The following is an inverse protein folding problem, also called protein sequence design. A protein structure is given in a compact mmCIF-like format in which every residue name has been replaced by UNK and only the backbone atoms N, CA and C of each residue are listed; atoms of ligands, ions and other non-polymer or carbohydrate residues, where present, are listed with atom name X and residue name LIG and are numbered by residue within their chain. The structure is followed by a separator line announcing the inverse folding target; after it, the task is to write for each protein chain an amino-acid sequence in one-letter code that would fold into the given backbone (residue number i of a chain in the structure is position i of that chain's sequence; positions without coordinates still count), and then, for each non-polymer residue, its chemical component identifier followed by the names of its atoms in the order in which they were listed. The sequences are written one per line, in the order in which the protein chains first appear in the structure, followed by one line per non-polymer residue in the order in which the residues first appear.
data_IF_726301477806
#
_entry.id   IF_726301477806
#
_cell.length_a   1.000
_cell.length_b   1.000
_cell.length_c   1.000
_cell.angle_alpha   90.00
_cell.angle_beta   90.00
_cell.angle_gamma   90.00
#
_symmetry.space_group_name_H-M   'P 1'
#
loop_
_entity.id
_entity.type
_entity.pdbx_description
1 polymer ?
#
# COMPACT_ATOMS: atom_id res chain seq x y z
N UNK A 1 -10.46 -5.29 -8.52
CA UNK A 1 -9.20 -4.04 -7.72
C UNK A 1 -8.71 -5.35 -6.64
N UNK A 2 -7.19 -5.11 -6.96
CA UNK A 2 -6.49 -6.57 -5.81
C UNK A 2 -5.80 -5.34 -4.75
N UNK A 3 -6.12 -4.86 -3.43
CA UNK A 3 -5.47 -4.40 -2.48
C UNK A 3 -4.78 -5.36 -1.42
N UNK A 4 -3.49 -4.35 -1.15
CA UNK A 4 -2.55 -5.40 0.10
C UNK A 4 -2.26 -4.05 0.78
N UNK A 5 -1.72 -4.69 2.07
CA UNK A 5 -1.52 -3.88 2.92
C UNK A 5 0.00 -4.19 3.75
N UNK A 6 1.01 -3.09 3.94
CA UNK A 6 2.06 -3.48 4.61
C UNK A 6 2.03 -3.01 6.14
N UNK A 7 2.66 -3.60 7.49
CA UNK A 7 2.42 -2.92 8.21
C UNK A 7 3.86 -2.27 8.61
N UNK A 8 3.52 -0.45 8.87
CA UNK A 8 4.54 0.32 9.28
C UNK A 8 5.66 -0.04 10.30
N UNK A 9 6.78 0.24 10.82
CA UNK A 9 7.75 -0.17 12.12
C UNK A 9 7.40 0.84 12.95
N UNK A 10 6.16 0.16 13.78
CA UNK A 10 5.76 1.06 15.01
C UNK A 10 6.80 1.68 15.98
N UNK A 11 8.09 0.77 16.33
CA UNK A 11 8.83 0.91 16.77
C UNK A 11 9.49 2.50 16.48
N UNK A 12 9.64 2.11 14.90
CA UNK A 12 10.10 3.82 14.05
C UNK A 12 10.00 4.97 14.44
N UNK A 13 7.93 4.91 14.32
CA UNK A 13 6.78 5.73 14.58
C UNK A 13 6.85 6.57 15.67
N UNK A 14 7.36 5.53 16.72
CA UNK A 14 7.69 5.92 18.38
C UNK A 14 8.47 7.13 18.55
N UNK A 15 9.80 6.31 17.87
CA UNK A 15 10.88 6.98 17.71
C UNK A 15 10.79 8.34 17.69
N UNK A 16 10.76 7.91 16.24
CA UNK A 16 10.36 9.74 15.33
C UNK A 16 9.39 10.39 15.74
N UNK A 17 8.36 10.35 17.27
CA UNK A 17 7.76 11.23 17.23
C UNK A 17 6.43 11.44 16.26
N UNK A 18 6.19 10.74 15.54
CA UNK A 18 5.46 11.05 14.48
C UNK A 18 6.02 12.02 13.50
N UNK A 19 6.99 12.14 13.25
CA UNK A 19 7.53 12.75 12.01
C UNK A 19 6.85 12.17 10.87
N UNK A 20 5.93 13.32 10.46
CA UNK A 20 5.58 12.76 8.75
C UNK A 20 6.21 12.30 7.53
N UNK A 21 6.40 10.85 7.28
CA UNK A 21 7.35 10.51 5.96
C UNK A 21 8.08 9.24 6.66
N UNK A 22 8.63 9.15 8.05
CA UNK A 22 9.99 8.36 8.53
C UNK A 22 9.43 6.80 8.08
N UNK A 23 8.69 6.20 8.97
CA UNK A 23 7.43 5.36 8.63
C UNK A 23 7.69 4.51 7.12
N UNK A 24 6.20 5.47 6.72
CA UNK A 24 5.80 5.36 5.63
C UNK A 24 7.13 5.39 4.34
N UNK A 25 8.00 6.18 4.17
CA UNK A 25 9.37 5.93 3.16
C UNK A 25 10.36 4.58 3.47
N UNK A 26 9.95 4.04 5.08
CA UNK A 26 10.90 2.76 4.69
C UNK A 26 10.40 1.35 4.20
N UNK A 27 8.53 1.36 4.73
CA UNK A 27 7.81 0.43 3.73
C UNK A 27 7.59 0.87 2.61
N UNK A 28 7.79 1.94 1.73
CA UNK A 28 7.89 1.99 0.33
C UNK A 28 7.89 1.53 -0.93
N UNK A 29 9.41 0.86 -0.51
CA UNK A 29 10.62 0.26 -1.38
C UNK A 29 10.14 -1.13 -1.51
N UNK A 30 9.34 -1.54 -0.15
CA UNK A 30 8.89 -2.77 0.00
C UNK A 30 7.27 -3.48 -0.91
N UNK A 31 6.49 -2.27 -0.69
CA UNK A 31 5.18 -1.94 -1.37
C UNK A 31 5.71 -2.01 -2.98
N UNK A 32 6.36 -1.01 -3.48
CA UNK A 32 6.48 -0.72 -4.88
C UNK A 32 7.01 -2.51 -5.68
N UNK A 33 7.67 -3.20 -4.77
CA UNK A 33 8.54 -4.17 -4.93
C UNK A 33 7.36 -5.10 -5.47
N UNK A 34 6.57 -5.49 -4.29
CA UNK A 34 5.31 -6.55 -4.13
C UNK A 34 4.32 -6.36 -5.11
N UNK A 35 4.30 -4.90 -5.48
CA UNK A 35 3.20 -4.90 -6.50
C UNK A 35 3.30 -4.93 -7.69
N UNK A 36 4.98 -4.46 -7.98
CA UNK A 36 5.46 -5.25 -9.27
C UNK A 36 5.27 -6.11 -9.63
N UNK A 37 5.35 -7.12 -8.66
CA UNK A 37 5.91 -9.05 -8.36
C UNK A 37 4.18 -9.39 -8.86
N UNK A 38 3.42 -8.15 -8.45
CA UNK A 38 1.73 -9.15 -8.49
C UNK A 38 1.54 -8.97 -9.70
N UNK A 39 1.89 -7.67 -10.59
CA UNK A 39 1.60 -7.24 -11.36
C UNK A 39 2.43 -8.12 -12.96
N UNK A 40 3.50 -8.76 -12.39
CA UNK A 40 4.25 -9.62 -13.30
C UNK A 40 3.34 -11.18 -13.50
N UNK A 41 3.39 -11.47 -11.84
CA UNK A 41 2.43 -12.60 -11.93
C UNK A 41 1.40 -12.49 -12.89
N UNK A 42 0.62 -11.62 -12.42
CA UNK A 42 -1.04 -11.91 -13.66
C UNK A 42 -0.44 -11.78 -15.02
N UNK A 43 0.36 -10.98 -15.39
CA UNK A 43 0.98 -10.72 -16.88
C UNK A 43 1.24 -12.18 -17.35
N UNK A 44 2.00 -13.09 -16.58
CA UNK A 44 2.28 -14.07 -17.01
C UNK A 44 1.84 -15.11 -16.88
N UNK A 45 0.21 -15.08 -16.57
CA UNK A 45 -1.01 -15.67 -16.60
C UNK A 45 -1.63 -15.35 -17.98
N UNK A 46 -1.14 -14.51 -18.57
CA UNK A 46 -1.91 -14.11 -19.67
C UNK A 46 -3.12 -12.86 -19.55
N UNK A 47 -3.11 -12.21 -18.58
CA UNK A 47 -4.25 -11.46 -17.81
C UNK A 47 -3.42 -9.47 -18.13
N UNK A 48 -4.38 -8.85 -18.43
CA UNK A 48 -3.86 -7.22 -18.04
C UNK A 48 -4.17 -6.95 -16.66
N UNK A 49 -3.12 -6.09 -16.05
CA UNK A 49 -2.78 -5.98 -14.59
C UNK A 49 -1.92 -4.47 -14.68
N UNK A 50 -2.14 -3.17 -14.01
CA UNK A 50 -1.31 -2.16 -13.96
C UNK A 50 -1.55 -2.27 -12.37
N UNK A 51 -0.21 -2.02 -12.04
CA UNK A 51 -0.07 -1.74 -10.72
C UNK A 51 0.78 -0.38 -10.33
N UNK A 52 0.14 0.44 -9.43
CA UNK A 52 0.80 2.03 -9.43
C UNK A 52 0.93 2.13 -7.78
N UNK A 53 1.90 2.73 -7.26
CA UNK A 53 2.58 2.90 -6.19
C UNK A 53 1.58 3.61 -5.23
N UNK A 54 1.59 4.95 -5.75
CA UNK A 54 0.79 6.30 -5.16
C UNK A 54 0.14 6.95 -6.72
N UNK A 55 -1.06 7.25 -6.98
CA UNK A 55 -1.76 7.92 -7.67
C UNK A 55 -2.99 7.75 -8.02
N UNK A 56 -3.27 6.50 -8.78
CA UNK A 56 -4.49 6.29 -9.06
C UNK A 56 -5.68 5.85 -8.29
N UNK A 57 -6.67 6.99 -8.09
CA UNK A 57 -7.45 6.91 -7.28
C UNK A 57 -7.27 7.28 -5.79
N UNK A 58 -8.72 6.68 -5.25
CA UNK A 58 -8.40 7.24 -3.73
C UNK A 58 -8.62 5.83 -2.97
N UNK A 59 -6.77 5.27 -2.71
CA UNK A 59 -6.17 4.53 -2.16
C UNK A 59 -7.72 3.83 -0.80
N UNK A 60 -7.62 4.96 -0.02
CA UNK A 60 -8.53 4.42 1.33
C UNK A 60 -9.87 3.99 1.04
N UNK A 61 -10.90 4.19 -0.25
CA UNK A 61 -11.56 3.62 -0.60
C UNK A 61 -11.82 2.29 -0.89
N UNK A 62 -10.67 1.70 -2.01
CA UNK A 62 -10.20 0.61 -2.47
C UNK A 62 -10.30 -0.38 -1.34
N UNK A 63 -9.71 0.18 -0.19
CA UNK A 63 -9.18 -0.73 1.01
C UNK A 63 -10.27 -1.36 1.85
N UNK A 64 -11.45 -0.05 2.06
CA UNK A 64 -12.72 -0.16 2.50
C UNK A 64 -13.31 -1.18 1.69
N UNK A 65 -13.66 -1.21 0.06
CA UNK A 65 -13.88 -2.36 -0.70
C UNK A 65 -13.79 -3.16 -0.32
N UNK A 66 -12.75 -3.67 -0.25
CA UNK A 66 -11.94 -4.61 -0.39
C UNK A 66 -11.79 -5.18 1.56
N UNK A 67 -12.75 -4.65 1.92
CA UNK A 67 -12.76 -5.16 3.42
C UNK A 67 -11.49 -5.42 4.32
N UNK A 68 -10.25 -4.55 3.82
CA UNK A 68 -8.96 -4.46 4.48
C UNK A 68 -8.99 -3.45 5.72
N UNK A 69 -10.15 -2.63 5.80
CA UNK A 69 -10.33 -1.80 7.06
C UNK A 69 -11.39 -0.78 6.90
N UNK A 70 -11.90 0.14 8.10
CA UNK A 70 -13.45 0.64 7.95
C UNK A 70 -12.21 2.32 7.70
N UNK A 71 -12.99 3.08 7.11
CA UNK A 71 -12.61 4.46 6.71
C UNK A 71 -12.60 5.22 8.31
N UNK A 72 -11.16 5.85 8.82
CA UNK A 72 -11.28 6.46 10.21
C UNK A 72 -11.45 8.12 10.05
N UNK A 73 -11.68 8.71 11.40
CA UNK A 73 -11.81 10.30 11.23
C UNK A 73 -10.63 10.89 10.31
N UNK A 74 -9.60 10.44 10.49
CA UNK A 74 -8.49 10.91 9.85
C UNK A 74 -8.31 10.40 8.32
N UNK A 75 -9.12 9.73 7.97
CA UNK A 75 -9.22 8.93 6.51
C UNK A 75 -8.82 7.65 6.39
#
# INVERSE_FOLDING_TARGET
IFTFTLPQPQELNKRTGGIAGAGPYTVYKDFARVGTLVQMFIKNLGYHALYWPIGWGPGGCFTTFDGQGEQGRTG
#
